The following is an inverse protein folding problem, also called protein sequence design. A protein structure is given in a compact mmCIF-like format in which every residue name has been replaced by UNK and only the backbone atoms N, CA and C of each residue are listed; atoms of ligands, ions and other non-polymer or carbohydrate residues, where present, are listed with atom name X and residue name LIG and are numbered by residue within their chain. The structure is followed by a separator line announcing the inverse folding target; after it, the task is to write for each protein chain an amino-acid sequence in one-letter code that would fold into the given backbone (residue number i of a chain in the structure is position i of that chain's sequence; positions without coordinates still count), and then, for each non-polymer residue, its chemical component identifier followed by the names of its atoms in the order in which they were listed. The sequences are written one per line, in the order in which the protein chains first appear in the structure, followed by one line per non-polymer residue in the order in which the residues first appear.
data_IF_539598358952
#
_entry.id   IF_539598358952
#
_cell.length_a   1.000
_cell.length_b   1.000
_cell.length_c   1.000
_cell.angle_alpha   90.00
_cell.angle_beta   90.00
_cell.angle_gamma   90.00
#
_symmetry.space_group_name_H-M   'P 1'
#
loop_
_entity.id
_entity.type
_entity.pdbx_description
1 polymer ?
#
# COMPACT_ATOMS: atom_id res chain seq x y z
N UNK A 1 -3.21 3.82 -15.01
CA UNK A 1 -3.46 2.72 -13.61
C UNK A 1 -4.45 3.15 -12.85
N UNK A 2 -5.64 1.98 -13.20
CA UNK A 2 -6.93 1.86 -12.63
C UNK A 2 -6.27 1.11 -10.92
N UNK A 3 -7.14 1.78 -10.15
CA UNK A 3 -7.08 1.50 -8.90
C UNK A 3 -8.44 -0.24 -8.92
N UNK A 4 -7.65 -1.44 -8.76
CA UNK A 4 -8.75 -2.08 -8.24
C UNK A 4 -9.69 -1.91 -7.32
N UNK A 5 -11.21 -2.90 -7.42
CA UNK A 5 -12.38 -2.18 -6.68
C UNK A 5 -12.07 -3.44 -5.46
N UNK A 6 -11.13 -4.80 -5.36
CA UNK A 6 -11.14 -5.62 -4.64
C UNK A 6 -9.59 -4.66 -3.40
N UNK A 7 -8.96 -3.95 -4.03
CA UNK A 7 -8.04 -2.99 -3.03
C UNK A 7 -8.51 -2.25 -2.23
N UNK A 8 -9.44 -1.56 -2.71
CA UNK A 8 -10.55 -0.74 -1.98
C UNK A 8 -11.21 -1.49 -0.59
N UNK A 9 -11.84 -2.49 -0.70
CA UNK A 9 -12.65 -3.13 -0.12
C UNK A 9 -11.49 -3.50 1.09
N UNK A 10 -10.25 -4.03 0.69
CA UNK A 10 -9.33 -4.47 1.69
C UNK A 10 -9.08 -3.66 2.38
N UNK A 11 -8.56 -2.82 1.89
CA UNK A 11 -7.60 -1.13 2.58
C UNK A 11 -8.79 -0.69 3.65
N UNK A 12 -10.03 -0.73 3.24
CA UNK A 12 -11.08 0.00 3.75
C UNK A 12 -10.94 -0.84 5.38
N UNK A 13 -10.93 -2.02 5.58
CA UNK A 13 -10.89 -2.96 6.59
C UNK A 13 -9.19 -3.29 6.93
N UNK A 14 -8.67 -2.89 6.27
CA UNK A 14 -6.76 -3.19 6.67
C UNK A 14 -6.32 -2.45 7.47
N UNK A 15 -6.21 -3.41 9.01
CA UNK A 15 -5.10 -3.05 10.31
C UNK A 15 -4.28 -3.43 10.13
N UNK A 16 -3.52 -4.39 9.63
CA UNK A 16 -1.93 -5.29 10.09
C UNK A 16 -1.77 -5.52 9.00
N UNK A 17 -2.14 -5.51 8.05
CA UNK A 17 -1.11 -6.28 6.15
C UNK A 17 -0.71 -5.21 5.20
N UNK A 18 0.31 -5.55 4.58
CA UNK A 18 0.28 -5.07 3.63
C UNK A 18 -0.31 -5.76 2.23
N UNK A 19 -0.92 -5.22 1.26
CA UNK A 19 -1.20 -5.74 0.08
C UNK A 19 -0.54 -5.43 -0.81
N UNK A 20 0.02 -6.65 -2.02
CA UNK A 20 0.44 -5.93 -3.18
C UNK A 20 -0.67 -6.43 -3.89
N UNK A 21 -0.93 -5.61 -5.07
CA UNK A 21 -1.86 -6.22 -6.58
C UNK A 21 -1.39 -5.75 -8.04
N UNK A 22 -1.02 -7.03 -8.77
CA UNK A 22 -0.44 -6.91 -9.93
C UNK A 22 -0.86 -5.94 -10.83
N UNK A 23 -0.99 -4.55 -11.35
CA UNK A 23 -1.35 -3.75 -12.09
C UNK A 23 -0.67 -3.33 -12.89
N UNK A 24 -1.13 -3.03 -14.43
CA UNK A 24 -0.81 -2.59 -15.59
C UNK A 24 1.40 -3.03 -15.59
N UNK A 25 1.18 -4.61 -15.30
CA UNK A 25 2.62 -4.95 -15.04
C UNK A 25 3.68 -4.65 -14.19
N UNK A 26 3.02 -4.30 -13.50
CA UNK A 26 3.68 -3.83 -11.76
C UNK A 26 3.32 -3.86 -10.76
N UNK A 27 3.70 -4.06 -9.49
CA UNK A 27 3.25 -4.45 -8.44
C UNK A 27 2.66 -3.45 -7.33
N UNK A 28 1.82 -2.88 -6.73
CA UNK A 28 1.13 -1.65 -6.27
C UNK A 28 0.88 -2.15 -5.42
N UNK A 29 1.40 -1.22 -4.29
CA UNK A 29 0.34 -0.98 -2.72
C UNK A 29 -0.53 -0.06 -2.71
N UNK A 30 -1.63 0.24 -2.43
CA UNK A 30 -2.61 0.89 -2.38
C UNK A 30 -2.64 1.65 -0.56
N UNK A 31 -3.32 2.49 -0.41
CA UNK A 31 -4.12 3.01 0.82
C UNK A 31 -3.23 2.74 2.33
N UNK A 32 -3.44 1.81 3.20
CA UNK A 32 -3.03 1.79 4.41
C UNK A 32 -1.71 1.00 4.03
N UNK A 33 -1.84 0.24 3.33
CA UNK A 33 -0.24 -0.64 2.93
C UNK A 33 0.50 0.48 1.97
N UNK A 34 0.26 1.02 0.88
CA UNK A 34 0.59 1.83 0.53
C UNK A 34 1.59 3.04 1.78
N UNK A 35 0.84 3.38 2.95
CA UNK A 35 1.50 3.99 4.10
C UNK A 35 2.31 2.80 4.66
N UNK A 36 2.18 1.56 5.33
CA UNK A 36 2.74 0.61 5.95
C UNK A 36 4.41 0.88 5.23
N UNK A 37 4.13 0.44 3.50
CA UNK A 37 5.50 0.64 3.04
C UNK A 37 6.22 1.80 2.72
N UNK A 38 5.97 3.18 2.80
CA UNK A 38 6.47 4.25 3.11
C UNK A 38 7.30 4.55 4.47
N UNK A 39 6.61 3.96 5.64
CA UNK A 39 7.08 4.18 6.99
C UNK A 39 8.99 2.92 6.61
N UNK A 40 8.26 1.89 5.94
CA UNK A 40 9.74 0.60 5.90
C UNK A 40 10.20 0.94 5.03
N UNK A 41 9.97 1.53 3.62
CA UNK A 41 10.93 2.02 2.92
C UNK A 41 10.75 3.51 2.36
N UNK A 42 11.16 4.48 3.32
CA UNK A 42 11.08 5.39 2.56
C UNK A 42 11.37 5.96 1.43
N UNK A 43 12.34 5.32 0.80
CA UNK A 43 12.68 4.89 -0.42
C UNK A 43 12.25 4.67 -1.84
N UNK A 44 10.81 4.68 -1.38
CA UNK A 44 9.57 4.10 -2.52
C UNK A 44 8.81 5.13 -2.69
N UNK A 45 8.91 5.69 -4.01
CA UNK A 45 8.06 6.57 -4.38
C UNK A 45 6.54 6.65 -3.95
N UNK A 46 5.91 7.62 -3.31
CA UNK A 46 4.76 7.64 -3.44
C UNK A 46 3.81 8.00 -4.23
N UNK A 47 2.39 8.08 -4.61
CA UNK A 47 1.71 8.83 -5.37
C UNK A 47 0.36 8.88 -5.53
N UNK A 48 -0.31 10.05 -5.20
CA UNK A 48 -1.25 10.15 -5.26
C UNK A 48 -2.12 10.31 -6.25
N UNK A 49 -3.49 9.12 -5.81
CA UNK A 49 -4.99 9.02 -6.88
C UNK A 49 -5.91 9.56 -6.79
N UNK A 50 -6.45 10.40 -7.12
CA UNK A 50 -7.74 10.79 -7.16
C UNK A 50 -8.89 10.13 -7.95
N UNK A 51 -9.84 9.10 -6.96
CA UNK A 51 -10.78 7.86 -7.26
C UNK A 51 -12.09 9.52 -7.46
N UNK A 52 -12.21 9.19 -9.41
CA UNK A 52 -13.27 10.64 -9.31
C UNK A 52 -14.07 10.39 -8.64
N UNK A 53 -15.00 8.58 -8.25
CA UNK A 53 -16.36 8.45 -7.56
C UNK A 53 -16.33 8.54 -6.23
N UNK A 54 -15.31 8.65 -5.85
CA UNK A 54 -14.98 9.03 -4.11
C UNK A 54 -14.64 10.54 -3.81
N UNK A 55 -13.90 11.39 -4.90
CA UNK A 55 -13.29 12.33 -4.10
C UNK A 55 -12.02 12.32 -3.44
N UNK A 56 -11.53 11.10 -3.21
CA UNK A 56 -10.98 11.12 -1.95
C UNK A 56 -9.64 10.77 -2.81
N UNK A 57 -8.25 11.09 -2.73
CA UNK A 57 -6.61 10.92 -2.94
C UNK A 57 -6.14 9.55 -2.19
N UNK A 58 -6.10 8.14 -3.40
CA UNK A 58 -5.68 7.46 -2.49
C UNK A 58 -4.39 7.08 -3.07
N UNK A 59 -3.64 7.03 -1.75
CA UNK A 59 -2.18 7.17 -1.85
C UNK A 59 -1.42 5.67 -2.62
N UNK A 60 -0.82 5.52 -3.02
CA UNK A 60 -0.47 4.31 -4.15
C UNK A 60 1.07 4.06 -4.07
N UNK A 61 1.85 3.27 -4.38
CA UNK A 61 3.60 2.41 -4.15
C UNK A 61 3.85 2.02 -4.81
N UNK A 62 4.35 2.28 -5.73
CA UNK A 62 4.80 1.28 -6.93
C UNK A 62 6.00 0.46 -6.15
N UNK A 63 6.03 -0.75 -5.99
CA UNK A 63 6.81 -1.80 -5.38
C UNK A 63 7.66 -2.64 -6.41
N UNK A 64 9.14 -2.35 -6.80
CA UNK A 64 9.73 -2.88 -7.43
C UNK A 64 9.93 -4.37 -7.07
N UNK A 65 10.68 -5.14 -8.30
CA UNK A 65 10.96 -6.24 -7.39
C UNK A 65 11.79 -7.08 -6.88
N UNK A 66 13.00 -6.20 -6.39
CA UNK A 66 13.83 -6.08 -5.08
C UNK A 66 13.46 -6.50 -4.07
N UNK A 67 11.62 -5.02 -3.86
CA UNK A 67 11.20 -4.84 -2.90
C UNK A 67 10.54 -6.43 -2.36
N UNK A 68 10.00 -7.18 -3.60
CA UNK A 68 9.57 -8.30 -3.05
C UNK A 68 10.18 -9.46 -3.04
N UNK A 69 11.56 -9.62 -2.91
CA UNK A 69 12.36 -10.66 -2.77
C UNK A 69 12.57 -10.57 -1.02
N UNK A 70 12.83 -9.01 -0.43
CA UNK A 70 12.87 -8.70 0.73
C UNK A 70 11.52 -9.07 1.43
N UNK A 71 10.44 -8.59 1.10
CA UNK A 71 9.24 -9.27 1.53
C UNK A 71 9.26 -10.29 2.15
N UNK A 72 9.16 -11.02 1.27
CA UNK A 72 9.31 -12.76 0.51
C UNK A 72 10.13 -13.18 2.13
N UNK A 73 11.49 -12.69 1.95
CA UNK A 73 12.55 -13.02 2.75
C UNK A 73 12.02 -12.89 4.66
N UNK A 74 11.63 -11.07 4.71
CA UNK A 74 12.06 -10.85 6.19
C UNK A 74 10.69 -11.36 6.51
N UNK A 75 9.19 -11.45 5.57
CA UNK A 75 8.04 -11.01 6.40
C UNK A 75 7.67 -12.25 6.18
N UNK A 76 6.19 -12.95 6.78
CA UNK A 76 5.38 -13.88 6.25
C UNK A 76 4.27 -13.39 5.23
N UNK A 77 4.49 -13.95 3.79
CA UNK A 77 3.82 -13.86 2.99
C UNK A 77 2.95 -15.08 2.39
N UNK A 78 1.66 -14.57 2.47
CA UNK A 78 0.62 -15.31 1.35
C UNK A 78 0.57 -15.11 0.07
N UNK A 79 0.55 -15.14 -0.94
CA UNK A 79 0.29 -15.24 -2.32
C UNK A 79 -1.17 -15.76 -2.98
N UNK A 80 -1.81 -15.56 -3.54
CA UNK A 80 -2.92 -15.70 -3.98
C UNK A 80 -3.13 -15.44 -5.37
N UNK A 81 -4.27 -15.67 -6.08
CA UNK A 81 -4.70 -14.80 -7.38
C UNK A 81 -4.35 -13.75 -7.83
N UNK A 82 -5.10 -13.11 -6.74
CA UNK A 82 -5.28 -11.29 -6.88
C UNK A 82 -4.49 -10.88 -6.23
N UNK A 83 -3.99 -11.13 -5.64
CA UNK A 83 -2.83 -10.56 -4.32
C UNK A 83 -1.83 -11.15 -3.88
N UNK A 84 -0.49 -10.35 -3.35
CA UNK A 84 0.10 -10.96 -2.30
C UNK A 84 0.16 -10.03 -0.74
N UNK A 85 0.00 -11.04 0.55
CA UNK A 85 -0.29 -10.40 1.64
C UNK A 85 1.00 -10.72 2.34
N UNK A 86 1.41 -9.39 2.70
CA UNK A 86 2.62 -9.21 3.82
C UNK A 86 1.89 -8.87 5.17
N UNK A 87 2.62 -9.75 6.24
CA UNK A 87 2.20 -9.45 7.82
C UNK A 87 3.06 -8.28 8.11
N UNK A 88 2.41 -7.03 8.12
CA UNK A 88 3.07 -5.85 8.55
C UNK A 88 3.41 -6.16 9.69
N UNK A 89 4.67 -5.43 9.97
CA UNK A 89 5.41 -6.11 11.29
C UNK A 89 4.54 -4.84 12.39
N UNK A 90 4.74 -4.81 13.50
CA UNK A 90 4.38 -3.67 14.77
C UNK A 90 4.52 -2.27 14.77
N UNK A 91 5.96 -2.60 14.28
CA UNK A 91 6.66 -0.98 13.92
C UNK A 91 6.18 -0.29 13.05
N UNK A 92 5.03 -0.88 12.02
CA UNK A 92 5.04 0.56 10.74
C UNK A 92 3.26 0.45 11.43
N UNK A 93 2.38 -0.63 11.88
CA UNK A 93 1.27 -0.33 12.11
C UNK A 93 0.67 0.25 13.69
N UNK A 94 1.66 0.35 14.34
CA UNK A 94 1.76 1.18 15.34
C UNK A 94 1.04 2.91 15.05
N UNK A 95 1.49 2.99 13.76
CA UNK A 95 1.59 4.36 13.73
C UNK A 95 0.64 4.73 12.71
N UNK A 96 -0.50 3.72 12.58
CA UNK A 96 -1.84 3.82 11.81
C UNK A 96 -2.55 4.60 12.21
N UNK A 97 -2.61 5.19 13.10
CA UNK A 97 -3.37 6.89 13.28
C UNK A 97 -3.37 8.03 12.69
N UNK A 98 -2.01 8.38 12.43
CA UNK A 98 -1.00 8.92 11.25
C UNK A 98 -1.56 8.90 10.23
N UNK A 99 -2.06 8.16 9.48
CA UNK A 99 -2.19 7.60 8.18
C UNK A 99 -3.14 9.30 7.42
N UNK A 100 -4.10 9.37 8.24
CA UNK A 100 -4.89 10.65 7.54
C UNK A 100 -4.02 12.00 7.51
N UNK A 101 -3.31 12.41 8.45
CA UNK A 101 -2.03 13.41 8.19
C UNK A 101 -1.22 13.22 6.83
N UNK A 102 -0.84 12.04 6.61
CA UNK A 102 0.15 11.35 5.74
C UNK A 102 -0.18 11.68 4.96
N UNK A 103 -1.87 11.52 4.50
CA UNK A 103 -2.75 11.54 3.06
C UNK A 103 -2.48 13.18 2.87
N UNK A 104 -3.09 14.10 4.15
CA UNK A 104 -3.14 15.41 3.88
C UNK A 104 -2.07 15.81 3.27
N UNK A 105 -0.89 15.44 3.99
CA UNK A 105 0.57 16.04 3.32
C UNK A 105 0.96 15.50 2.08
N UNK A 106 0.34 14.80 1.19
CA UNK A 106 0.51 14.21 -0.06
C UNK A 106 0.19 15.17 -0.94
N UNK A 107 -1.11 15.58 -0.51
CA UNK A 107 -2.19 16.45 -1.41
C UNK A 107 -1.68 18.08 -1.25
N UNK A 108 -0.49 18.44 -1.02
CA UNK A 108 -0.35 20.02 -0.48
C UNK A 108 0.89 20.16 -1.31
N UNK A 109 1.21 19.27 -2.28
CA UNK A 109 2.53 19.59 -3.42
C UNK A 109 1.80 19.48 -4.43
#
# INVERSE_FOLDING_TARGET
MEIPELAIDKECKNLHNIYLFYVEDKWWAFGYSAYYLSIMYPVLDVIGRTLLEYGECVPCVHVPDNFLAILSDFYNTLVSDNYIQVEAPPTTYCYRKEYNEWCMSLTVN
#
